data_IF_643028422605
#
_entry.id   IF_643028422605
#
_cell.length_a   1.000
_cell.length_b   1.000
_cell.length_c   1.000
_cell.angle_alpha   90.00
_cell.angle_beta   90.00
_cell.angle_gamma   90.00
#
_symmetry.space_group_name_H-M   'P 1'
#
loop_
_entity.id
_entity.type
_entity.pdbx_description
1 polymer ?
#
# COMPACT_ATOMS: atom_id res chain seq x y z
N UNK A 1 1.60 -0.50 -18.07
CA UNK A 1 0.86 -1.10 -16.79
C UNK A 1 0.53 -2.65 -17.24
N UNK A 2 0.91 -3.36 -16.01
CA UNK A 2 0.26 -4.75 -16.27
C UNK A 2 -1.12 -4.71 -15.10
N UNK A 3 -2.02 -5.46 -15.28
CA UNK A 3 -3.33 -5.65 -14.34
C UNK A 3 -3.27 -6.76 -14.01
N UNK A 4 -4.54 -6.74 -13.33
CA UNK A 4 -4.46 -8.56 -12.77
C UNK A 4 -5.17 -9.50 -13.86
N UNK A 5 -5.60 -9.10 -14.72
CA UNK A 5 -6.10 -9.59 -15.52
C UNK A 5 -5.00 -9.87 -16.82
N UNK A 6 -4.10 -9.37 -16.67
CA UNK A 6 -3.05 -9.72 -17.60
C UNK A 6 -1.59 -11.12 -16.75
N UNK A 7 -2.03 -11.18 -16.12
CA UNK A 7 -1.64 -12.51 -15.05
C UNK A 7 -2.49 -13.70 -14.69
N UNK A 8 -1.82 -14.96 -15.47
CA UNK A 8 -2.66 -16.30 -14.85
C UNK A 8 -1.92 -16.79 -13.35
N UNK A 9 -3.28 -16.71 -12.05
CA UNK A 9 -3.03 -17.13 -11.22
C UNK A 9 -3.38 -18.77 -10.51
N UNK A 10 -3.16 -19.52 -11.82
CA UNK A 10 -3.71 -20.87 -11.45
C UNK A 10 -2.90 -21.67 -10.88
N UNK A 11 -2.31 -22.14 -9.66
CA UNK A 11 -1.65 -22.46 -9.05
C UNK A 11 -0.69 -21.54 -8.82
N UNK A 12 -0.96 -20.74 -8.60
CA UNK A 12 0.30 -19.35 -8.21
C UNK A 12 0.24 -18.42 -6.94
N UNK A 13 1.28 -18.61 -6.23
CA UNK A 13 1.01 -18.15 -4.85
C UNK A 13 1.32 -16.14 -5.21
N UNK A 14 0.60 -15.68 -5.07
CA UNK A 14 0.23 -14.47 -5.12
C UNK A 14 0.75 -13.33 -4.07
N UNK A 15 2.14 -12.90 -3.81
CA UNK A 15 2.68 -11.81 -3.29
C UNK A 15 1.17 -10.95 -3.00
N UNK A 16 0.83 -10.86 -1.90
CA UNK A 16 -0.23 -9.32 -2.53
C UNK A 16 -0.13 -8.34 -1.05
N UNK A 17 0.42 -7.14 -2.09
CA UNK A 17 0.73 -6.05 -1.05
C UNK A 17 -0.08 -5.20 -0.78
N UNK A 18 -1.22 -4.95 0.45
CA UNK A 18 -2.13 -4.30 0.91
C UNK A 18 -1.72 -3.24 2.16
N UNK A 19 -3.07 -2.42 1.73
CA UNK A 19 -2.56 -1.23 3.03
C UNK A 19 -3.54 -1.98 4.38
N UNK A 20 -2.88 -2.74 4.91
CA UNK A 20 -4.05 -2.80 6.36
C UNK A 20 -3.34 -2.00 7.41
N UNK A 21 -2.97 -1.17 7.43
CA UNK A 21 -2.84 -0.22 8.24
C UNK A 21 -3.99 0.97 9.12
N UNK A 22 -4.88 -0.17 9.62
CA UNK A 22 -6.23 0.49 10.19
C UNK A 22 -6.29 0.71 11.37
N UNK A 23 -7.22 1.64 11.79
CA UNK A 23 -7.15 2.13 13.36
C UNK A 23 -7.21 1.08 14.27
N UNK A 24 -7.20 1.15 15.46
CA UNK A 24 -7.15 0.02 16.85
C UNK A 24 -7.73 0.89 17.76
N UNK A 25 -8.92 -0.02 18.57
CA UNK A 25 -9.45 0.74 20.06
C UNK A 25 -8.31 -0.11 20.80
N UNK A 26 -8.71 0.60 22.36
CA UNK A 26 -8.20 -0.04 23.25
C UNK A 26 -8.03 -1.19 23.36
N UNK A 27 -8.88 -2.15 22.95
CA UNK A 27 -8.94 -3.43 22.72
C UNK A 27 -8.46 -4.05 21.70
N UNK A 28 -7.92 -3.40 21.06
CA UNK A 28 -6.84 -3.45 19.90
C UNK A 28 -7.85 -4.32 19.17
N UNK A 29 -9.05 -3.84 18.78
CA UNK A 29 -10.37 -4.40 17.59
C UNK A 29 -10.44 -3.05 16.52
N UNK A 30 -10.49 -3.47 15.36
CA UNK A 30 -10.74 -2.63 14.17
C UNK A 30 -11.96 -1.49 14.19
N UNK A 31 -11.31 -0.28 13.92
CA UNK A 31 -12.82 0.70 14.40
C UNK A 31 -13.16 1.12 13.09
N UNK A 32 -12.22 1.10 11.64
CA UNK A 32 -12.20 1.40 10.60
C UNK A 32 -11.52 0.59 9.37
N UNK A 33 -12.82 -0.10 8.96
CA UNK A 33 -12.33 -1.55 8.17
C UNK A 33 -12.44 -1.20 6.47
N UNK A 34 -12.61 0.18 5.95
CA UNK A 34 -12.69 0.27 4.88
C UNK A 34 -11.33 -0.08 3.72
N UNK A 35 -10.34 -0.05 4.44
CA UNK A 35 -8.91 -0.03 4.29
C UNK A 35 -8.52 -1.82 3.78
N UNK A 36 -9.60 -2.52 4.76
CA UNK A 36 -9.80 -3.71 4.40
C UNK A 36 -10.11 -4.57 3.43
N UNK A 37 -11.91 -3.80 3.59
CA UNK A 37 -12.74 -4.09 2.58
C UNK A 37 -12.32 -3.67 1.03
N UNK A 38 -11.41 -2.38 0.68
CA UNK A 38 -10.80 -2.00 -0.31
C UNK A 38 -9.66 -2.81 -1.09
N UNK A 39 -9.21 -3.80 -0.34
CA UNK A 39 -8.24 -5.11 -0.45
C UNK A 39 -9.08 -6.54 -1.37
N UNK A 40 -10.35 -6.26 -0.64
CA UNK A 40 -11.07 -7.34 -0.99
C UNK A 40 -11.39 -7.95 -2.77
N UNK A 41 -11.57 -7.25 -3.21
CA UNK A 41 -11.69 -7.25 -4.75
C UNK A 41 -10.50 -7.95 -5.68
N UNK A 42 -9.25 -7.28 -4.95
CA UNK A 42 -7.88 -7.73 -5.42
C UNK A 42 -7.76 -9.10 -5.29
N UNK A 43 -7.89 -9.35 -3.83
CA UNK A 43 -8.27 -10.46 -3.17
C UNK A 43 -8.98 -11.69 -3.99
N UNK A 44 -10.37 -11.82 -3.79
CA UNK A 44 -11.17 -12.11 -4.37
C UNK A 44 -11.14 -12.87 -5.90
N UNK A 45 -10.18 -11.71 -6.29
CA UNK A 45 -9.68 -11.80 -8.26
C UNK A 45 -8.77 -13.02 -7.94
N UNK A 46 -7.66 -13.06 -7.22
CA UNK A 46 -6.56 -13.98 -7.23
C UNK A 46 -7.24 -15.33 -7.31
N UNK A 47 -7.87 -15.21 -5.95
CA UNK A 47 -8.48 -16.75 -5.42
C UNK A 47 -9.53 -17.16 -6.60
N UNK A 48 -10.47 -16.69 -6.95
CA UNK A 48 -11.25 -17.07 -8.17
C UNK A 48 -11.01 -17.79 -9.29
N UNK A 49 -9.13 -16.99 -9.53
CA UNK A 49 -8.48 -17.73 -10.35
C UNK A 49 -8.04 -18.75 -10.02
N UNK A 50 -7.83 -19.16 -9.20
CA UNK A 50 -7.07 -20.87 -8.92
C UNK A 50 -5.73 -20.05 -8.15
N UNK A 51 -5.42 -19.18 -7.82
CA UNK A 51 -4.23 -18.76 -6.85
C UNK A 51 -4.48 -19.03 -5.29
N UNK A 52 -3.50 -18.29 -4.80
CA UNK A 52 -3.96 -18.28 -3.45
C UNK A 52 -2.66 -16.76 -3.25
N UNK A 53 -3.06 -16.40 -1.78
CA UNK A 53 -2.89 -15.01 -1.00
C UNK A 53 -1.82 -14.95 -0.19
N UNK A 54 -0.45 -14.22 -0.36
CA UNK A 54 0.29 -14.43 0.50
C UNK A 54 0.13 -12.47 1.21
N UNK A 55 -0.50 -12.20 2.15
CA UNK A 55 -0.52 -10.64 1.85
C UNK A 55 0.52 -10.14 3.10
N UNK A 56 0.73 -9.08 2.60
CA UNK A 56 1.93 -8.44 3.05
C UNK A 56 1.22 -7.00 3.44
N UNK A 57 2.02 -6.49 4.36
CA UNK A 57 0.95 -5.60 5.36
C UNK A 57 1.54 -4.99 6.32
N UNK A 58 1.60 -2.94 6.75
CA UNK A 58 2.16 -2.49 7.82
C UNK A 58 1.14 -2.29 8.85
N UNK A 59 1.15 -2.05 9.91
CA UNK A 59 0.51 -1.15 11.20
C UNK A 59 1.06 -0.42 11.83
N UNK A 60 0.77 0.91 11.82
CA UNK A 60 1.20 2.12 12.45
C UNK A 60 2.75 1.95 11.74
N UNK A 61 3.98 2.76 13.03
CA UNK A 61 5.06 3.20 13.14
C UNK A 61 5.47 2.49 14.30
N UNK A 62 5.67 1.17 14.79
CA UNK A 62 6.39 0.58 15.65
C UNK A 62 7.75 0.75 15.91
N UNK A 63 8.46 0.96 17.03
CA UNK A 63 9.56 0.75 17.43
C UNK A 63 9.81 -0.61 18.25
N UNK A 64 10.75 -1.45 17.38
CA UNK A 64 10.41 -2.52 17.25
C UNK A 64 9.42 -3.45 17.26
N UNK A 65 9.53 -4.48 18.39
CA UNK A 65 8.24 -5.74 17.53
C UNK A 65 6.86 -5.30 19.00
N UNK A 66 6.38 -4.17 18.74
CA UNK A 66 5.47 -3.50 19.73
C UNK A 66 4.36 -4.52 19.81
N UNK A 67 3.77 -5.89 20.23
CA UNK A 67 2.91 -6.30 19.95
C UNK A 67 1.04 -5.54 19.91
N UNK A 68 1.18 -4.53 20.41
CA UNK A 68 -0.37 -3.55 20.02
C UNK A 68 -0.31 -3.67 18.53
N UNK A 69 0.64 -3.35 17.43
CA UNK A 69 1.05 -3.18 16.48
C UNK A 69 0.97 -4.18 15.28
N UNK A 70 0.59 -5.61 16.06
CA UNK A 70 1.12 -6.87 15.68
C UNK A 70 -0.53 -6.98 14.47
N UNK A 71 -0.41 -7.71 13.50
CA UNK A 71 -1.09 -7.71 12.22
C UNK A 71 -1.91 -9.04 12.79
N UNK A 72 -1.81 -9.61 14.19
CA UNK A 72 -2.57 -10.71 14.30
C UNK A 72 -4.07 -10.33 14.85
N UNK A 73 -3.99 -8.98 14.94
CA UNK A 73 -5.33 -8.17 15.97
C UNK A 73 -6.17 -8.14 14.78
N UNK A 74 -6.08 -7.52 13.85
CA UNK A 74 -7.11 -7.66 12.18
C UNK A 74 -7.49 -8.96 11.52
N UNK A 75 -6.37 -10.40 11.66
CA UNK A 75 -6.89 -11.46 11.27
C UNK A 75 -8.47 -12.02 11.34
N UNK A 76 -8.97 -11.65 12.40
CA UNK A 76 -10.24 -11.94 12.77
C UNK A 76 -11.68 -10.99 11.69
N UNK A 77 -11.05 -9.91 11.34
CA UNK A 77 -11.71 -8.92 10.80
C UNK A 77 -11.54 -8.90 9.42
N UNK A 78 -10.34 -9.38 9.14
CA UNK A 78 -9.56 -9.65 7.66
C UNK A 78 -10.43 -10.99 7.01
N UNK A 79 -10.36 -11.97 7.82
CA UNK A 79 -11.33 -13.24 7.52
C UNK A 79 -13.05 -13.13 7.33
N UNK A 80 -13.22 -12.40 8.53
CA UNK A 80 -14.66 -12.05 8.21
C UNK A 80 -14.91 -11.07 6.70
N UNK A 81 -14.48 -10.15 6.81
CA UNK A 81 -14.16 -9.41 5.42
C UNK A 81 -14.46 -10.14 3.71
N UNK A 82 -13.15 -11.00 3.85
CA UNK A 82 -12.88 -11.88 3.04
C UNK A 82 -13.80 -13.30 2.73
N UNK A 83 -14.74 -13.59 3.81
CA UNK A 83 -15.15 -14.94 3.43
C UNK A 83 -14.49 -15.92 3.82
N UNK A 84 -13.41 -15.98 3.97
CA UNK A 84 -12.50 -17.12 4.05
C UNK A 84 -11.63 -17.36 5.01
N UNK A 85 -11.14 -18.54 5.65
CA UNK A 85 -10.04 -18.47 7.17
C UNK A 85 -8.83 -17.54 6.15
N UNK A 86 -8.44 -16.76 6.98
CA UNK A 86 -7.02 -16.34 6.55
C UNK A 86 -5.80 -17.24 7.96
N UNK A 87 -5.24 -17.40 7.60
CA UNK A 87 -3.63 -18.27 8.10
C UNK A 87 -2.81 -16.93 8.38
N UNK A 88 -1.85 -17.21 9.62
CA UNK A 88 -1.19 -15.75 10.07
C UNK A 88 0.04 -16.16 10.58
N UNK A 89 1.30 -15.78 9.88
CA UNK A 89 2.81 -15.73 10.52
C UNK A 89 3.18 -15.10 11.28
N UNK A 90 3.72 -15.27 12.00
CA UNK A 90 4.54 -14.40 13.17
C UNK A 90 5.92 -13.67 12.34
N UNK A 91 6.00 -14.39 11.55
CA UNK A 91 7.57 -13.66 10.66
C UNK A 91 6.97 -13.78 9.18
N UNK A 92 7.79 -12.72 8.73
CA UNK A 92 7.88 -12.08 7.28
C UNK A 92 9.03 -13.04 6.48
N UNK A 93 9.77 -13.60 6.73
CA UNK A 93 11.22 -13.85 6.46
C UNK A 93 11.58 -15.78 6.99
N UNK A 94 12.72 -15.72 6.58
CA UNK A 94 13.27 -17.26 7.35
C UNK A 94 12.05 -18.77 6.72
N UNK A 95 13.13 -19.57 6.82
CA UNK A 95 12.84 -20.86 6.50
C UNK A 95 11.35 -21.59 7.31
N UNK A 96 10.33 -20.60 8.30
CA UNK A 96 8.76 -20.88 8.75
C UNK A 96 8.24 -19.98 7.84
N UNK A 97 8.54 -18.61 7.39
CA UNK A 97 8.03 -18.11 7.12
C UNK A 97 7.99 -18.60 4.96
N UNK A 98 8.24 -18.71 4.63
CA UNK A 98 8.78 -20.08 3.29
C UNK A 98 7.61 -21.13 2.84
N UNK A 99 8.19 -21.79 4.69
CA UNK A 99 7.33 -22.98 4.37
C UNK A 99 6.05 -22.94 4.82
N UNK A 100 5.10 -21.79 5.45
CA UNK A 100 3.73 -21.48 5.46
C UNK A 100 2.86 -20.84 4.13
N UNK A 101 3.82 -20.16 3.39
CA UNK A 101 3.96 -19.79 2.10
C UNK A 101 3.70 -20.53 1.12
N UNK A 102 4.44 -21.30 1.03
CA UNK A 102 4.79 -22.89 0.30
C UNK A 102 3.52 -24.32 0.36
N UNK A 103 3.17 -23.79 1.59
CA UNK A 103 2.06 -24.77 2.16
C UNK A 103 0.99 -24.26 1.81
N UNK A 104 0.32 -22.85 1.20
CA UNK A 104 -0.82 -22.33 0.77
C UNK A 104 -1.48 -23.79 -0.51
N UNK A 105 -2.74 -23.75 -0.56
CA UNK A 105 -3.35 -24.30 -1.29
C UNK A 105 -4.34 -23.14 -2.21
N UNK A 106 -4.73 -23.48 -3.20
CA UNK A 106 -5.76 -22.17 -4.34
C UNK A 106 -6.79 -22.52 -3.52
N UNK A 107 -7.33 -20.72 -3.30
CA UNK A 107 -8.06 -20.42 -2.43
C UNK A 107 -8.03 -20.25 -0.64
N UNK A 108 -6.66 -20.16 -0.57
CA UNK A 108 -6.15 -20.01 0.41
C UNK A 108 -5.64 -18.54 0.70
N UNK A 109 -5.82 -18.04 2.15
CA UNK A 109 -4.95 -16.71 2.17
C UNK A 109 -3.80 -17.24 3.69
N UNK A 110 -3.10 -16.00 3.13
CA UNK A 110 -1.91 -16.03 4.59
C UNK A 110 -1.43 -14.58 4.92
N UNK A 111 -2.05 -14.23 5.49
CA UNK A 111 -1.40 -13.04 6.52
C UNK A 111 0.17 -12.47 6.99
N UNK A 112 1.24 -12.23 6.59
CA UNK A 112 2.06 -12.22 7.54
C UNK A 112 2.42 -11.17 8.37
N UNK A 113 3.08 -11.18 9.34
CA UNK A 113 3.47 -10.38 10.10
C UNK A 113 3.78 -8.67 9.67
N UNK A 114 3.57 -7.54 10.58
CA UNK A 114 3.76 -6.37 10.31
C UNK A 114 5.10 -6.41 9.54
N UNK A 115 5.32 -5.95 8.39
CA UNK A 115 6.65 -5.38 7.99
C UNK A 115 7.38 -4.56 8.43
N UNK A 116 6.85 -3.65 9.45
CA UNK A 116 8.15 -2.58 9.64
C UNK A 116 8.34 -3.01 11.42
N UNK A 117 8.19 -4.12 11.75
CA UNK A 117 8.95 -4.49 12.77
C UNK A 117 10.70 -5.09 11.86
N UNK A 118 10.84 -4.96 10.90
CA UNK A 118 11.87 -4.62 10.02
C UNK A 118 12.11 -3.57 9.67
N UNK A 119 13.04 -3.33 9.92
CA UNK A 119 13.60 -1.71 9.79
C UNK A 119 14.43 -1.55 7.74
N UNK A 120 14.42 -3.07 7.89
CA UNK A 120 15.20 -3.19 6.20
C UNK A 120 14.02 -2.68 4.87
N UNK A 121 12.16 -2.68 5.61
CA UNK A 121 11.01 -2.46 4.88
C UNK A 121 11.22 -1.00 4.72
N UNK A 122 11.96 -0.12 5.94
CA UNK A 122 11.79 1.44 5.70
C UNK A 122 12.65 1.87 4.95
N UNK A 123 14.10 1.05 4.88
CA UNK A 123 15.16 1.22 4.05
C UNK A 123 15.19 0.92 2.53
N UNK A 124 14.27 -0.08 2.58
CA UNK A 124 14.39 -0.27 0.99
C UNK A 124 15.22 -1.22 0.52
N UNK A 125 15.53 -2.26 1.34
CA UNK A 125 16.92 -3.33 1.78
C UNK A 125 16.65 -3.86 0.25
N UNK A 126 17.41 -4.75 0.11
CA UNK A 126 17.25 -5.58 -1.45
C UNK A 126 17.49 -6.61 -0.64
N UNK A 127 18.51 -7.32 -0.07
CA UNK A 127 18.17 -8.80 1.04
C UNK A 127 17.04 -9.24 1.54
N UNK A 128 16.43 -7.82 2.19
CA UNK A 128 14.62 -8.39 2.88
C UNK A 128 14.15 -8.19 1.39
N UNK A 129 14.03 -7.50 0.53
CA UNK A 129 13.12 -8.07 -1.07
C UNK A 129 13.30 -8.83 -1.71
N UNK A 130 14.76 -9.73 -1.51
CA UNK A 130 14.87 -10.99 -2.00
C UNK A 130 14.23 -12.04 -1.18
N UNK A 131 14.54 -11.60 0.20
CA UNK A 131 13.65 -12.79 1.09
C UNK A 131 12.47 -12.49 1.17
N UNK A 132 11.14 -11.64 0.50
CA UNK A 132 9.83 -11.73 0.26
C UNK A 132 9.56 -12.28 -0.68
N UNK A 133 10.50 -12.02 -1.96
CA UNK A 133 10.30 -12.78 -2.79
C UNK A 133 10.17 -14.26 -2.99
N UNK A 134 10.99 -14.82 -2.01
CA UNK A 134 10.53 -16.25 -1.98
C UNK A 134 9.28 -16.81 -1.73
N UNK A 135 8.38 -15.79 -1.33
CA UNK A 135 7.03 -15.82 -0.29
C UNK A 135 6.14 -16.25 -1.38
N UNK A 136 6.43 -16.28 -2.66
CA UNK A 136 5.71 -16.27 -3.73
C UNK A 136 6.16 -16.44 -5.49
N UNK A 137 5.12 -16.57 -6.24
CA UNK A 137 5.50 -16.83 -7.40
C UNK A 137 4.89 -15.54 -8.85
N UNK A 138 4.29 -14.83 -7.84
CA UNK A 138 3.79 -13.63 -9.13
C UNK A 138 3.67 -12.61 -7.47
N UNK A 139 3.75 -10.94 -7.87
CA UNK A 139 3.74 -9.91 -6.83
C UNK A 139 2.38 -8.82 -7.50
N UNK A 140 1.67 -8.66 -6.69
CA UNK A 140 0.44 -7.97 -6.88
C UNK A 140 0.48 -6.80 -5.75
N UNK A 141 0.84 -5.19 -6.30
CA UNK A 141 0.75 -4.13 -5.60
C UNK A 141 -0.79 -4.03 -5.60
N UNK A 142 -1.30 -3.62 -4.59
CA UNK A 142 -2.39 -2.99 -4.32
C UNK A 142 -2.51 -2.06 -2.94
N UNK A 143 -1.43 -1.27 -2.69
CA UNK A 143 -0.99 -0.28 -1.85
C UNK A 143 -0.73 0.63 -2.01
N UNK A 144 -2.00 1.65 -2.56
CA UNK A 144 -1.39 3.00 -3.06
C UNK A 144 -0.85 4.14 -2.09
N UNK A 145 -1.57 4.17 -0.90
CA UNK A 145 -0.74 5.03 0.26
C UNK A 145 0.90 4.38 0.60
N UNK A 146 1.12 3.61 -0.14
CA UNK A 146 2.73 3.22 0.31
C UNK A 146 3.39 3.14 -1.42
N UNK A 147 2.90 3.21 -2.37
CA UNK A 147 3.64 2.96 -3.66
C UNK A 147 4.29 4.67 -4.19
N UNK A 148 4.48 5.48 -3.42
CA UNK A 148 5.03 6.81 -3.50
C UNK A 148 6.17 6.45 -2.86
N UNK A 149 6.56 5.48 -1.96
CA UNK A 149 7.66 5.24 -1.42
C UNK A 149 8.42 4.10 -1.47
N UNK A 150 9.94 3.93 -1.95
CA UNK A 150 10.99 3.38 -2.21
C UNK A 150 11.29 2.11 -0.89
N UNK A 151 9.89 1.72 -0.60
CA UNK A 151 10.17 0.12 0.42
C UNK A 151 10.57 -0.66 -0.07
N UNK A 152 10.94 -1.93 0.83
CA UNK A 152 10.98 -2.78 0.26
C UNK A 152 10.06 -3.90 -0.50
N UNK A 153 8.45 -4.02 0.11
CA UNK A 153 7.29 -4.76 -0.17
C UNK A 153 6.84 -4.03 -1.25
N UNK A 154 7.35 -2.59 -1.48
CA UNK A 154 6.44 -2.03 -2.86
C UNK A 154 7.30 -1.69 -3.88
N UNK A 155 8.66 -1.34 -3.55
CA UNK A 155 9.37 -1.00 -4.99
C UNK A 155 10.13 -1.72 -5.59
N UNK A 156 10.95 -2.49 -3.95
CA UNK A 156 12.37 -2.75 -4.61
C UNK A 156 11.82 -4.62 -4.66
N UNK A 157 11.13 -5.24 -3.85
CA UNK A 157 10.63 -6.44 -4.40
C UNK A 157 10.32 -6.81 -5.49
N UNK A 158 9.78 -5.55 -6.29
CA UNK A 158 9.07 -5.79 -7.71
C UNK A 158 10.04 -6.00 -8.96
N UNK A 159 11.33 -5.92 -8.51
CA UNK A 159 12.77 -5.83 -9.54
C UNK A 159 12.60 -7.88 -9.54
N UNK A 160 12.73 -8.22 -8.39
CA UNK A 160 12.79 -10.13 -8.44
C UNK A 160 11.66 -10.67 -9.25
N UNK A 161 10.45 -9.83 -9.52
CA UNK A 161 9.26 -10.41 -10.38
C UNK A 161 9.48 -9.68 -12.06
N UNK A 162 10.15 -10.65 -12.58
CA UNK A 162 10.40 -9.65 -14.15
C UNK A 162 8.71 -9.56 -14.97
N UNK A 163 8.19 -10.52 -15.34
CA UNK A 163 6.85 -10.38 -16.06
C UNK A 163 5.74 -10.43 -15.09
N UNK A 164 5.72 -11.68 -13.76
CA UNK A 164 5.22 -11.98 -13.04
C UNK A 164 4.50 -11.16 -11.74
N UNK A 165 5.07 -9.59 -12.46
CA UNK A 165 4.08 -8.27 -11.13
C UNK A 165 3.09 -7.66 -11.96
N UNK A 166 1.55 -7.18 -11.43
CA UNK A 166 0.72 -6.17 -11.36
C UNK A 166 0.31 -5.33 -10.44
N UNK A 167 -0.57 -4.72 -10.80
CA UNK A 167 -1.36 -3.14 -10.04
C UNK A 167 -2.74 -4.34 -9.69
N UNK A 168 -2.75 -4.48 -8.42
CA UNK A 168 -4.42 -4.96 -7.60
C UNK A 168 -4.93 -3.83 -8.21
N UNK A 169 -6.54 -4.17 -7.58
CA UNK A 169 -7.51 -3.42 -8.25
C UNK A 169 -7.53 -1.77 -7.96
N UNK A 170 -7.25 -1.38 -6.46
CA UNK A 170 -6.88 -0.79 -5.74
C UNK A 170 -6.15 0.42 -6.38
N UNK A 171 -4.80 0.02 -6.79
CA UNK A 171 -3.83 0.62 -7.37
C UNK A 171 -4.13 1.40 -8.70
N UNK A 172 -4.85 -0.11 -9.39
CA UNK A 172 -4.97 0.47 -10.77
C UNK A 172 -6.25 1.69 -11.05
N UNK A 173 -7.43 1.79 -10.73
CA UNK A 173 -7.90 2.69 -10.60
C UNK A 173 -7.55 3.99 -9.56
N UNK A 174 -7.03 3.79 -8.86
CA UNK A 174 -5.87 5.20 -8.68
C UNK A 174 -5.09 5.90 -9.91
N UNK A 175 -4.44 5.05 -10.11
CA UNK A 175 -3.63 5.26 -11.30
C UNK A 175 -4.32 5.60 -12.75
N UNK A 176 -5.24 4.75 -13.14
CA UNK A 176 -6.81 5.01 -14.27
C UNK A 176 -7.10 6.56 -14.26
N UNK A 177 -7.32 6.63 -12.38
CA UNK A 177 -8.01 8.10 -12.84
C UNK A 177 -7.10 9.33 -13.06
N UNK A 178 -5.53 9.00 -12.69
CA UNK A 178 -4.85 10.05 -12.70
C UNK A 178 -4.76 10.05 -14.02
N UNK A 179 -4.62 9.45 -14.94
CA UNK A 179 -3.91 8.89 -16.58
C UNK A 179 -4.97 9.40 -17.06
N UNK A 180 -6.62 9.55 -17.00
CA UNK A 180 -7.55 10.17 -17.47
C UNK A 180 -7.86 11.66 -17.28
N UNK A 181 -7.29 12.13 -16.07
CA UNK A 181 -7.54 13.78 -15.58
C UNK A 181 -6.06 14.22 -16.63
N UNK A 182 -5.19 13.11 -16.79
CA UNK A 182 -3.67 13.88 -17.41
C UNK A 182 -3.72 13.48 -18.79
N UNK A 183 -4.56 13.06 -19.47
CA UNK A 183 -4.06 12.67 -21.22
C UNK A 183 -5.68 12.98 -21.69
N UNK A 184 -6.81 12.79 -20.96
CA UNK A 184 -8.26 12.92 -22.03
C UNK A 184 -8.70 13.87 -20.88
N UNK A 185 -8.50 14.83 -19.86
CA UNK A 185 -9.21 15.74 -19.52
C UNK A 185 -9.59 17.01 -20.09
N UNK A 186 -10.69 17.43 -20.49
CA UNK A 186 -11.66 18.19 -21.30
C UNK A 186 -11.11 19.39 -20.59
N UNK A 187 -10.20 20.31 -21.11
CA UNK A 187 -9.94 21.81 -20.03
C UNK A 187 -11.38 22.52 -19.87
N UNK A 188 -11.32 23.43 -18.79
CA UNK A 188 -10.41 23.44 -17.61
C UNK A 188 -10.17 22.04 -16.91
N UNK A 189 -9.12 21.92 -16.66
CA UNK A 189 -8.51 20.71 -15.60
C UNK A 189 -8.35 21.45 -14.28
N UNK A 190 -9.18 21.51 -13.36
CA UNK A 190 -9.18 21.87 -11.72
C UNK A 190 -8.28 20.60 -10.67
N UNK A 191 -7.46 20.87 -11.09
CA UNK A 191 -6.66 20.19 -9.25
C UNK A 191 -6.89 20.81 -7.98
N UNK A 192 -7.65 19.84 -7.37
CA UNK A 192 -7.31 20.35 -5.58
C UNK A 192 -6.76 19.58 -4.79
N UNK A 193 -5.46 20.50 -4.18
CA UNK A 193 -5.12 19.40 -3.68
C UNK A 193 -4.58 19.98 -1.64
N UNK A 194 -5.09 19.19 -1.07
CA UNK A 194 -5.07 19.78 0.66
C UNK A 194 -3.74 18.91 1.27
N UNK A 195 -4.05 18.76 2.78
CA UNK A 195 -3.33 18.24 3.20
C UNK A 195 -2.12 18.95 4.42
N UNK A 196 -1.96 18.21 5.28
CA UNK A 196 -1.13 19.33 6.68
C UNK A 196 0.78 19.40 6.19
N UNK A 197 0.94 18.60 5.13
CA UNK A 197 2.52 19.06 4.93
C UNK A 197 2.55 19.24 3.10
N UNK A 198 3.57 19.95 2.79
CA UNK A 198 4.10 20.13 1.30
C UNK A 198 4.98 19.16 1.02
N UNK A 199 5.72 18.57 2.29
CA UNK A 199 6.48 17.86 2.21
C UNK A 199 6.12 16.32 1.69
N UNK A 200 4.83 16.12 1.99
CA UNK A 200 3.83 15.14 1.40
C UNK A 200 3.76 15.09 -0.42
N UNK A 201 3.70 16.40 -0.62
CA UNK A 201 3.02 16.64 -2.04
C UNK A 201 3.48 17.13 -2.91
N UNK A 202 4.94 18.03 -3.05
CA UNK A 202 5.52 18.72 -3.30
C UNK A 202 5.87 18.27 -4.72
N UNK A 203 6.03 16.74 -5.02
CA UNK A 203 6.42 16.01 -6.40
C UNK A 203 5.42 15.77 -7.44
N UNK A 204 4.04 15.46 -6.32
CA UNK A 204 2.44 15.92 -7.16
C UNK A 204 2.08 17.03 -7.44
N UNK A 205 2.53 18.18 -6.71
CA UNK A 205 2.61 19.45 -7.60
C UNK A 205 3.12 19.64 -8.47
N UNK A 206 4.56 19.45 -8.29
CA UNK A 206 5.13 19.33 -9.43
C UNK A 206 4.90 19.43 -10.83
N UNK A 207 4.86 17.38 -10.82
CA UNK A 207 3.93 16.76 -11.85
C UNK A 207 2.75 17.06 -12.48
N UNK A 208 1.65 18.17 -11.37
CA UNK A 208 0.66 18.07 -11.95
C UNK A 208 0.57 19.88 -12.54
N UNK A 209 1.55 20.19 -12.08
CA UNK A 209 1.47 22.44 -12.63
C UNK A 209 1.66 22.37 -14.11
N UNK A 210 1.86 21.41 -15.06
CA UNK A 210 2.61 21.61 -16.37
C UNK A 210 1.08 20.78 -16.91
N UNK A 211 0.30 20.47 -16.37
CA UNK A 211 -0.98 19.54 -16.67
C UNK A 211 -2.12 19.84 -16.33
N UNK A 212 -2.21 20.93 -15.31
CA UNK A 212 -3.93 21.42 -14.94
C UNK A 212 -3.84 22.90 -15.37
N UNK A 213 -5.20 23.41 -15.65
CA UNK A 213 -5.30 24.55 -15.79
C UNK A 213 -5.57 25.76 -14.55
N UNK A 214 -5.89 24.86 -13.32
CA UNK A 214 -6.26 25.10 -11.91
C UNK A 214 -5.56 24.56 -11.35
N UNK A 215 -5.52 25.53 -10.30
CA UNK A 215 -4.71 24.64 -9.01
C UNK A 215 -4.99 25.41 -7.90
N UNK A 216 -5.94 24.76 -7.07
CA UNK A 216 -6.37 25.19 -5.82
C UNK A 216 -5.90 24.24 -4.64
N UNK A 217 -4.88 25.03 -3.65
CA UNK A 217 -4.04 24.48 -2.55
C UNK A 217 -5.20 24.20 -1.29
N UNK A 218 -5.29 23.66 -0.35
CA UNK A 218 -6.25 23.53 0.74
C UNK A 218 -5.63 23.15 1.81
N UNK A 219 -6.34 23.28 3.01
CA UNK A 219 -5.40 22.31 4.29
C UNK A 219 -4.38 22.98 4.84
N UNK A 220 -3.33 22.55 5.91
CA UNK A 220 -2.20 22.88 6.44
C UNK A 220 -1.82 23.73 5.58
N UNK A 221 -1.29 22.97 4.29
CA UNK A 221 0.08 23.45 3.44
C UNK A 221 -0.05 24.59 3.30
N UNK A 222 -1.28 24.94 2.61
CA UNK A 222 -1.28 26.62 2.19
C UNK A 222 -0.32 27.33 3.45
N UNK A 223 -0.30 27.10 4.46
CA UNK A 223 0.36 28.52 5.13
C UNK A 223 1.89 28.32 5.20
N UNK A 224 2.11 27.48 4.40
CA UNK A 224 3.09 27.10 3.87
C UNK A 224 4.10 27.82 2.66
N UNK A 225 2.96 27.75 1.52
CA UNK A 225 2.82 28.96 0.62
C UNK A 225 2.86 29.92 0.99
N UNK A 226 1.59 30.49 1.61
CA UNK A 226 1.18 31.88 2.22
C UNK A 226 2.73 32.70 2.90
N UNK A 227 3.51 31.70 4.02
CA UNK A 227 4.49 31.88 4.48
C UNK A 227 5.81 32.21 3.42
N UNK A 228 5.96 31.57 2.07
CA UNK A 228 6.63 31.80 1.02
C UNK A 228 6.18 32.70 0.07
N UNK A 229 5.02 33.19 0.27
CA UNK A 229 4.65 34.56 -0.58
C UNK A 229 4.93 35.76 -0.12
N UNK A 230 5.35 35.41 1.80
CA UNK A 230 5.89 37.22 2.88
C UNK A 230 4.82 37.51 3.45
N UNK A 231 3.58 36.19 3.39
CA UNK A 231 2.52 36.46 4.44
C UNK A 231 2.99 35.85 6.03
N UNK A 232 2.03 36.21 6.85
CA UNK A 232 2.24 36.11 8.22
C UNK A 232 1.11 34.41 8.18
N UNK A 233 1.88 33.53 9.44
CA UNK A 233 0.65 32.57 9.64
C UNK A 233 0.56 31.90 10.92
N UNK A 234 1.01 33.03 11.98
CA UNK A 234 0.93 32.84 13.17
C UNK A 234 1.50 31.52 13.56
N UNK A 235 0.95 30.75 14.30
CA UNK A 235 1.41 29.70 14.71
C UNK A 235 0.79 28.13 14.42
N UNK A 236 0.11 28.72 13.26
CA UNK A 236 0.05 27.48 11.33
C UNK A 236 0.77 26.76 11.17
N UNK A 237 0.80 25.54 11.03
CA UNK A 237 1.59 24.40 10.47
C UNK A 237 1.95 24.65 9.01
N UNK A 238 3.64 24.85 10.06
CA UNK A 238 4.44 25.31 8.17
C UNK A 238 5.61 24.38 8.42
N UNK A 239 6.08 24.14 7.12
CA UNK A 239 7.56 23.71 6.34
C UNK A 239 8.21 25.07 6.34
N UNK A 240 8.98 25.23 7.04
CA UNK A 240 10.14 26.33 6.58
C UNK A 240 10.93 25.89 5.56
N UNK A 241 11.67 24.86 5.17
CA UNK A 241 12.36 24.76 4.87
C UNK A 241 11.92 24.06 3.23
N UNK A 242 10.29 24.65 2.48
CA UNK A 242 9.86 24.00 1.78
C UNK A 242 8.67 24.92 0.82
#
# INVERSE_FOLDING_TARGET
MRLLENQNFENQRAITRVDFNVPLDENLQVTDKTRIEAAKPTIDYILSHGGSCVLLSHLGRPKGNDPKLSLKHIVPEVSKILGTEVQFSETVVGEKAEAKAAALKPGQVLLMENLRYHEEETAGDENFSKQLAQLGTVYVNDAFGTAHRAHASTTIIAKYFNEKKCFGELLAKEVEAIDKVMKNGEAPILAILGGAKVSSKITIIETLLDKVDHLILGGGMVYTFTKALGGTVGNSICEPDY
#
